data_IF_495041042024
#
_entry.id   IF_495041042024
#
_cell.length_a   1.000
_cell.length_b   1.000
_cell.length_c   1.000
_cell.angle_alpha   90.00
_cell.angle_beta   90.00
_cell.angle_gamma   90.00
#
_symmetry.space_group_name_H-M   'P 1'
#
loop_
_entity.id
_entity.type
_entity.pdbx_description
1 polymer ?
#
# COMPACT_ATOMS: atom_id res chain seq x y z
N UNK A 1 -7.95 23.64 -12.85
CA UNK A 1 -9.48 23.46 -11.59
C UNK A 1 -8.48 22.41 -10.65
N UNK A 2 -8.74 23.47 -9.34
CA UNK A 2 -8.45 22.15 -8.56
C UNK A 2 -9.17 21.16 -7.94
N UNK A 3 -8.80 20.14 -8.08
CA UNK A 3 -9.74 18.45 -7.69
C UNK A 3 -10.11 19.27 -6.44
N UNK A 4 -11.29 19.23 -5.94
CA UNK A 4 -11.86 19.71 -4.63
C UNK A 4 -11.49 18.73 -3.73
N UNK A 5 -10.70 18.70 -2.28
CA UNK A 5 -10.50 17.57 -1.46
C UNK A 5 -11.93 16.12 -1.08
N UNK A 6 -11.78 15.22 -1.91
CA UNK A 6 -13.11 14.36 -1.47
C UNK A 6 -13.12 14.36 0.15
N UNK A 7 -13.87 14.88 0.74
CA UNK A 7 -14.83 15.32 1.91
C UNK A 7 -13.38 15.85 2.95
N UNK A 8 -13.73 17.04 3.62
CA UNK A 8 -12.91 17.59 4.84
C UNK A 8 -13.38 16.53 6.15
N UNK A 9 -12.12 16.57 7.08
CA UNK A 9 -12.35 15.79 8.21
C UNK A 9 -13.94 16.33 8.79
N UNK A 10 -13.98 16.94 9.48
CA UNK A 10 -15.29 17.59 10.10
C UNK A 10 -16.33 16.95 8.83
N UNK A 11 -16.75 16.79 7.43
CA UNK A 11 -17.88 16.45 7.04
C UNK A 11 -17.57 15.09 7.05
N UNK A 12 -16.71 14.12 7.12
CA UNK A 12 -16.84 13.21 7.59
C UNK A 12 -17.09 12.76 8.48
N UNK A 13 -16.43 13.56 9.49
CA UNK A 13 -17.50 13.15 11.30
C UNK A 13 -18.90 13.17 10.96
N UNK A 14 -19.46 14.51 10.57
CA UNK A 14 -20.77 14.89 10.71
C UNK A 14 -21.40 13.71 10.04
N UNK A 15 -20.48 13.06 8.48
CA UNK A 15 -21.99 12.08 7.70
C UNK A 15 -21.64 10.75 8.41
N UNK A 16 -20.84 10.41 9.84
CA UNK A 16 -20.30 9.26 10.00
C UNK A 16 -21.91 9.07 11.48
N UNK A 17 -21.52 10.29 11.88
CA UNK A 17 -22.94 10.68 12.78
C UNK A 17 -24.06 9.87 12.35
N UNK A 18 -24.49 10.67 10.95
CA UNK A 18 -25.56 10.19 10.51
C UNK A 18 -25.63 9.22 10.21
N UNK A 19 -24.94 7.91 10.02
CA UNK A 19 -25.22 6.82 9.46
C UNK A 19 -25.22 6.09 10.63
N UNK A 20 -24.37 6.22 11.67
CA UNK A 20 -24.38 5.35 12.79
C UNK A 20 -26.15 5.94 13.54
N UNK A 21 -26.93 7.09 13.17
CA UNK A 21 -28.07 7.42 13.78
C UNK A 21 -29.28 6.44 13.04
N UNK A 22 -28.61 5.52 11.69
CA UNK A 22 -29.52 4.67 10.41
C UNK A 22 -29.84 5.99 9.33
N UNK A 23 -29.36 6.95 9.29
CA UNK A 23 -29.57 8.13 7.99
C UNK A 23 -29.21 7.34 6.88
N UNK A 24 -30.18 7.37 5.87
CA UNK A 24 -29.45 6.41 4.07
C UNK A 24 -28.89 7.47 3.56
N UNK A 25 -28.08 7.18 2.54
CA UNK A 25 -26.78 8.31 2.28
C UNK A 25 -27.58 9.09 1.39
N UNK A 26 -28.76 9.16 0.97
CA UNK A 26 -29.66 10.73 -0.22
C UNK A 26 -29.73 11.21 0.72
N UNK A 27 -30.34 11.02 2.23
CA UNK A 27 -30.91 12.36 2.94
C UNK A 27 -29.51 12.91 3.80
N UNK A 28 -28.47 12.15 4.13
CA UNK A 28 -26.91 12.55 4.52
C UNK A 28 -26.54 13.55 2.96
N UNK A 29 -26.10 13.37 2.03
CA UNK A 29 -26.07 14.25 0.95
C UNK A 29 -26.94 15.32 0.70
N UNK A 30 -28.12 15.30 0.71
CA UNK A 30 -29.14 16.71 1.18
C UNK A 30 -28.72 17.57 1.83
N UNK A 31 -28.49 16.75 3.17
CA UNK A 31 -28.38 17.56 4.48
C UNK A 31 -26.81 18.55 4.75
N UNK A 32 -26.13 17.48 4.37
CA UNK A 32 -24.54 18.35 3.90
C UNK A 32 -24.31 19.04 2.49
N UNK A 33 -25.15 19.01 1.56
CA UNK A 33 -24.75 19.48 0.37
C UNK A 33 -23.86 18.82 -0.35
N UNK A 34 -23.63 17.54 -0.24
CA UNK A 34 -22.94 16.35 -0.98
C UNK A 34 -23.47 15.99 -1.65
N UNK A 35 -22.08 15.23 -2.61
CA UNK A 35 -22.15 14.49 -3.94
C UNK A 35 -23.19 13.07 -3.68
N UNK A 36 -24.21 12.79 -3.90
CA UNK A 36 -24.90 11.41 -3.42
C UNK A 36 -23.84 10.15 -3.35
N UNK A 37 -23.19 10.09 -4.58
CA UNK A 37 -21.92 8.71 -4.88
C UNK A 37 -20.62 8.99 -3.69
N UNK A 38 -20.47 9.84 -3.73
CA UNK A 38 -19.61 10.43 -2.23
C UNK A 38 -19.69 9.46 -1.21
N UNK A 39 -21.16 10.22 -0.61
CA UNK A 39 -21.51 9.73 0.51
C UNK A 39 -21.73 8.11 1.01
N UNK A 40 -22.55 7.61 -0.65
CA UNK A 40 -22.61 5.74 -0.59
C UNK A 40 -21.49 5.79 -0.80
N UNK A 41 -20.68 5.87 -1.37
CA UNK A 41 -18.83 5.19 -0.97
C UNK A 41 -18.50 5.32 -0.28
N UNK A 42 -18.64 6.06 0.94
CA UNK A 42 -18.43 6.44 2.36
C UNK A 42 -18.75 5.70 3.11
N UNK A 43 -20.41 5.36 2.78
CA UNK A 43 -21.21 4.15 4.11
C UNK A 43 -20.92 3.14 3.42
N UNK A 44 -20.75 2.40 2.36
CA UNK A 44 -20.25 0.96 1.44
C UNK A 44 -19.01 0.72 2.57
N UNK A 45 -18.13 1.85 2.84
CA UNK A 45 -16.59 1.91 3.56
C UNK A 45 -17.03 1.55 4.76
N UNK A 46 -17.93 2.48 5.58
CA UNK A 46 -17.76 2.44 7.04
C UNK A 46 -18.88 1.15 7.43
N UNK A 47 -19.73 0.36 6.26
CA UNK A 47 -20.33 -1.36 6.79
C UNK A 47 -19.64 -2.02 6.81
N UNK A 48 -18.42 -1.93 5.91
CA UNK A 48 -17.41 -3.22 5.23
C UNK A 48 -16.25 -3.09 6.65
N UNK A 49 -15.74 -1.94 7.37
CA UNK A 49 -14.57 -1.83 8.06
C UNK A 49 -14.81 -0.83 9.20
N UNK A 50 -16.16 -0.19 9.52
CA UNK A 50 -16.28 0.50 10.47
C UNK A 50 -15.92 2.32 10.55
N UNK A 51 -15.97 3.25 11.17
CA UNK A 51 -15.49 4.12 11.68
C UNK A 51 -13.83 4.44 11.16
N UNK A 52 -12.79 3.22 11.59
CA UNK A 52 -11.42 3.27 11.21
C UNK A 52 -11.47 3.00 9.60
N UNK A 53 -12.37 2.56 8.61
CA UNK A 53 -11.99 2.37 7.58
C UNK A 53 -12.39 3.93 6.90
N UNK A 54 -13.37 4.61 7.54
CA UNK A 54 -13.50 6.03 6.71
C UNK A 54 -12.30 6.96 6.94
N UNK A 55 -12.10 6.60 8.55
CA UNK A 55 -10.87 7.37 8.84
C UNK A 55 -9.81 7.32 8.48
N UNK A 56 -9.17 6.14 8.04
CA UNK A 56 -7.71 5.45 7.71
C UNK A 56 -8.02 4.98 6.29
N UNK A 57 -8.09 5.95 5.36
CA UNK A 57 -8.54 5.66 4.18
C UNK A 57 -6.86 5.54 3.59
N UNK A 58 -6.48 5.04 2.79
CA UNK A 58 -4.87 4.51 2.58
C UNK A 58 -4.79 5.68 1.49
N UNK A 59 -4.34 6.77 1.50
CA UNK A 59 -4.00 7.90 1.02
C UNK A 59 -2.71 7.58 -0.04
N UNK A 60 -3.06 6.60 -0.84
CA UNK A 60 -1.90 6.29 -1.57
C UNK A 60 -2.17 5.03 -3.10
N UNK A 61 -1.82 4.82 -3.85
CA UNK A 61 -1.84 3.37 -4.69
C UNK A 61 -0.76 2.59 -3.55
N UNK A 62 -1.18 1.28 -3.80
CA UNK A 62 -0.45 0.65 -3.11
C UNK A 62 0.99 -0.02 -3.93
N UNK A 63 1.80 0.07 -3.37
CA UNK A 63 3.52 0.09 -4.01
C UNK A 63 3.86 -0.84 -4.02
N UNK A 64 4.24 -1.81 -4.79
CA UNK A 64 4.91 -2.94 -4.74
C UNK A 64 6.38 -2.88 -4.97
N UNK A 65 7.20 -3.58 -4.56
CA UNK A 65 8.29 -3.82 -4.76
C UNK A 65 8.94 -4.19 -6.35
N UNK A 66 10.18 -4.17 -6.65
CA UNK A 66 10.48 -4.72 -7.91
C UNK A 66 10.44 -6.11 -8.24
N UNK A 67 10.68 -7.01 -6.85
CA UNK A 67 11.24 -8.29 -6.58
C UNK A 67 10.07 -8.53 -6.51
N UNK A 68 8.55 -8.40 -5.97
CA UNK A 68 7.55 -8.80 -5.66
C UNK A 68 7.07 -8.98 -7.44
N UNK A 69 6.90 -7.95 -7.93
CA UNK A 69 6.19 -7.97 -9.17
C UNK A 69 7.05 -8.73 -10.28
N UNK A 70 8.20 -8.75 -9.98
CA UNK A 70 9.47 -9.76 -10.90
C UNK A 70 8.76 -11.52 -10.59
N UNK A 71 8.87 -11.44 -9.29
CA UNK A 71 8.30 -12.95 -8.83
C UNK A 71 6.75 -13.23 -8.87
N UNK A 72 5.80 -12.72 -8.92
CA UNK A 72 4.55 -12.46 -9.53
C UNK A 72 4.64 -12.77 -11.00
N UNK A 73 4.86 -11.96 -11.68
CA UNK A 73 5.30 -12.15 -13.39
C UNK A 73 5.84 -14.22 -13.39
N UNK A 74 6.91 -14.09 -13.09
CA UNK A 74 7.66 -15.59 -13.00
C UNK A 74 6.89 -16.52 -12.09
N UNK A 75 6.09 -17.01 -11.19
CA UNK A 75 5.10 -17.44 -11.33
C UNK A 75 3.80 -17.42 -12.09
N UNK A 76 3.91 -16.20 -12.91
CA UNK A 76 2.43 -16.37 -13.65
C UNK A 76 2.75 -17.20 -15.03
N UNK A 77 4.07 -17.06 -15.45
CA UNK A 77 4.22 -16.97 -16.36
C UNK A 77 4.79 -18.75 -16.38
N UNK A 78 4.95 -19.54 -15.31
CA UNK A 78 5.09 -20.69 -15.01
C UNK A 78 3.72 -21.51 -14.63
N UNK A 79 2.76 -20.78 -15.18
CA UNK A 79 1.32 -21.29 -15.24
C UNK A 79 0.47 -21.03 -13.67
N UNK A 80 1.06 -20.51 -13.08
CA UNK A 80 -0.13 -20.06 -11.42
C UNK A 80 -0.98 -18.91 -12.05
N UNK A 81 -2.33 -19.62 -11.54
CA UNK A 81 -3.30 -18.49 -11.75
C UNK A 81 -3.18 -17.17 -11.01
N UNK A 82 -3.64 -15.83 -11.89
CA UNK A 82 -3.79 -14.81 -11.43
C UNK A 82 -4.55 -14.79 -10.15
N UNK A 83 -5.69 -15.19 -10.08
CA UNK A 83 -6.03 -15.01 -8.78
C UNK A 83 -5.83 -15.33 -7.73
N UNK A 84 -4.94 -16.47 -7.59
CA UNK A 84 -4.38 -17.56 -6.43
C UNK A 84 -2.72 -16.41 -6.48
N UNK A 85 -2.30 -15.71 -6.88
CA UNK A 85 -0.96 -14.97 -6.99
C UNK A 85 -1.97 -13.30 -6.36
N UNK A 86 -3.09 -13.11 -6.92
CA UNK A 86 -3.24 -11.63 -6.14
C UNK A 86 -3.73 -12.07 -4.52
N UNK A 87 -4.03 -13.49 -4.25
CA UNK A 87 -4.59 -13.57 -2.75
C UNK A 87 -3.08 -14.00 -2.45
N UNK A 88 -2.80 -14.54 -2.80
CA UNK A 88 -1.06 -14.54 -1.94
C UNK A 88 -0.20 -13.39 -1.69
N UNK A 89 0.17 -11.97 -3.13
CA UNK A 89 1.21 -11.44 -2.58
C UNK A 89 0.09 -9.97 -2.35
N UNK A 90 -1.51 -10.17 -1.31
CA UNK A 90 -2.13 -9.47 -1.24
C UNK A 90 -2.32 -8.20 -2.26
N UNK A 91 -2.55 -8.47 -3.51
CA UNK A 91 -2.94 -7.73 -4.72
C UNK A 91 -3.98 -7.41 -4.24
N UNK A 92 -4.34 -5.75 -5.34
CA UNK A 92 -5.73 -5.49 -5.27
C UNK A 92 -6.43 -5.70 -6.13
N UNK A 93 -6.27 -6.56 -6.75
CA UNK A 93 -6.66 -7.27 -8.46
C UNK A 93 -5.84 -8.07 -8.89
N UNK A 94 -6.17 -9.23 -9.41
CA UNK A 94 -5.68 -9.91 -10.38
C UNK A 94 -5.38 -9.18 -11.85
N UNK A 95 -6.04 -8.13 -11.88
CA UNK A 95 -5.36 -7.48 -13.22
C UNK A 95 -4.07 -7.18 -13.39
N UNK A 96 -3.85 -7.09 -11.77
CA UNK A 96 -2.02 -5.85 -11.49
C UNK A 96 -1.29 -7.09 -12.42
N UNK A 97 -1.46 -8.36 -12.17
CA UNK A 97 -0.77 -10.18 -12.35
C UNK A 97 -0.82 -9.45 -14.01
N UNK A 98 -2.18 -9.04 -14.61
CA UNK A 98 -1.97 -9.04 -16.30
C UNK A 98 -1.02 -8.13 -16.84
N UNK A 99 -1.18 -6.62 -16.11
CA UNK A 99 -0.50 -5.37 -16.26
C UNK A 99 1.08 -5.72 -15.99
N UNK A 100 1.90 -6.21 -15.22
CA UNK A 100 2.89 -7.12 -14.78
C UNK A 100 3.66 -7.47 -16.09
N UNK A 101 3.01 -8.92 -16.32
CA UNK A 101 3.20 -9.67 -17.25
C UNK A 101 3.15 -8.81 -18.56
N UNK A 102 2.72 -8.27 -19.35
CA UNK A 102 2.88 -7.43 -20.08
C UNK A 102 4.03 -6.53 -20.50
N UNK A 103 3.84 -5.71 -19.60
CA UNK A 103 5.51 -5.14 -19.32
C UNK A 103 6.60 -5.53 -19.37
N UNK A 104 6.41 -6.96 -18.54
CA UNK A 104 7.50 -7.56 -18.47
C UNK A 104 7.88 -8.44 -20.05
N UNK A 105 6.96 -8.46 -20.55
CA UNK A 105 6.87 -9.13 -21.83
C UNK A 105 7.39 -8.14 -23.11
N UNK A 106 7.14 -6.95 -22.84
CA UNK A 106 7.49 -5.95 -23.94
C UNK A 106 8.63 -5.31 -23.83
N UNK A 107 9.49 -5.29 -22.38
CA UNK A 107 10.58 -4.52 -21.83
C UNK A 107 11.33 -5.05 -20.61
N UNK A 108 11.07 -6.49 -20.30
CA UNK A 108 11.88 -7.48 -19.49
C UNK A 108 11.45 -6.83 -18.09
N UNK A 109 12.57 -7.45 -17.17
CA UNK A 109 12.80 -6.62 -16.02
C UNK A 109 12.68 -5.48 -15.60
N UNK A 110 13.18 -4.75 -16.14
CA UNK A 110 13.48 -2.99 -16.20
C UNK A 110 12.15 -1.99 -16.41
N UNK A 111 10.95 -2.82 -17.36
CA UNK A 111 9.99 -2.70 -17.83
C UNK A 111 9.10 -2.50 -16.39
N UNK A 112 8.82 -3.42 -15.28
CA UNK A 112 8.96 -3.54 -13.92
C UNK A 112 8.63 -2.10 -13.00
N UNK A 113 9.68 -1.76 -13.08
CA UNK A 113 10.48 -0.29 -12.31
C UNK A 113 9.34 0.50 -12.66
N UNK A 114 8.49 1.86 -12.23
CA UNK A 114 7.88 2.65 -12.20
C UNK A 114 8.68 3.73 -13.11
N UNK A 115 7.73 4.68 -14.11
CA UNK A 115 8.38 6.00 -14.39
C UNK A 115 9.07 6.13 -13.39
N UNK A 116 11.00 6.28 -14.01
CA UNK A 116 11.92 6.93 -12.91
C UNK A 116 12.84 5.29 -12.65
N UNK A 117 12.27 4.18 -13.50
CA UNK A 117 13.92 3.36 -13.66
C UNK A 117 14.05 3.05 -15.11
N UNK A 118 13.82 4.24 -15.94
CA UNK A 118 14.57 4.41 -17.25
C UNK A 118 14.72 5.84 -17.47
N UNK A 119 16.06 5.98 -16.91
CA UNK A 119 16.90 7.64 -17.36
C UNK A 119 16.58 7.49 -18.83
N UNK A 120 15.58 8.29 -20.15
CA UNK A 120 15.80 8.86 -21.27
C UNK A 120 15.94 7.34 -22.45
N UNK A 121 15.53 7.96 -23.69
CA UNK A 121 15.89 7.34 -24.54
C UNK A 121 17.12 7.11 -24.62
N UNK A 122 17.60 5.97 -25.26
CA UNK A 122 18.58 5.25 -25.82
C UNK A 122 19.10 6.44 -26.99
N UNK A 123 20.04 7.41 -27.10
CA UNK A 123 20.36 8.04 -28.36
C UNK A 123 20.86 7.27 -29.52
N UNK A 124 20.79 7.95 -30.88
CA UNK A 124 21.47 7.45 -32.16
C UNK A 124 22.32 8.43 -32.02
N UNK A 125 24.00 8.33 -31.16
CA UNK A 125 25.26 9.43 -30.89
C UNK A 125 24.82 10.75 -30.31
N UNK A 126 25.51 10.94 -29.41
CA UNK A 126 26.98 11.68 -29.17
C UNK A 126 27.25 11.90 -27.89
N UNK A 127 28.26 12.08 -27.68
CA UNK A 127 29.98 11.73 -26.58
C UNK A 127 29.06 12.05 -25.51
N UNK A 128 29.78 11.56 -24.41
CA UNK A 128 29.74 11.70 -23.09
C UNK A 128 30.44 12.28 -22.28
N UNK A 129 29.60 13.25 -21.13
CA UNK A 129 30.27 14.23 -20.33
C UNK A 129 30.19 13.40 -18.69
N UNK A 130 30.77 13.81 -17.66
CA UNK A 130 31.07 12.86 -16.22
C UNK A 130 30.30 12.99 -15.59
N UNK A 131 29.90 11.82 -15.26
CA UNK A 131 29.00 10.84 -13.94
C UNK A 131 28.77 11.74 -12.49
N UNK A 132 28.09 12.05 -11.51
CA UNK A 132 28.65 12.19 -10.31
C UNK A 132 28.24 10.44 -9.43
N UNK A 133 28.77 10.33 -8.38
CA UNK A 133 28.73 9.09 -8.24
C UNK A 133 27.67 8.35 -7.75
N UNK A 134 27.16 7.44 -8.33
CA UNK A 134 26.23 6.17 -7.80
C UNK A 134 26.17 5.95 -6.62
N UNK A 135 25.41 6.02 -5.10
CA UNK A 135 25.43 4.80 -4.16
C UNK A 135 25.25 3.71 -5.08
N UNK A 136 26.51 2.96 -4.22
CA UNK A 136 26.96 1.83 -4.17
C UNK A 136 25.88 0.45 -3.71
N UNK A 137 25.75 -0.72 -4.76
CA UNK A 137 24.73 -1.47 -4.14
C UNK A 137 24.91 -2.12 -2.46
N UNK A 138 26.44 -1.84 -2.04
CA UNK A 138 26.88 -1.73 -1.28
C UNK A 138 26.03 -0.85 -0.24
N UNK A 139 25.93 0.25 -0.15
CA UNK A 139 25.30 1.23 0.77
C UNK A 139 24.03 0.59 0.90
N UNK A 140 23.05 0.62 -0.03
CA UNK A 140 21.77 0.26 0.35
C UNK A 140 21.91 -1.51 0.60
N UNK A 141 22.68 -2.21 1.22
CA UNK A 141 22.40 -3.31 1.56
C UNK A 141 22.67 -3.03 3.36
N UNK A 142 23.54 -1.95 3.59
CA UNK A 142 24.13 -1.71 4.67
C UNK A 142 22.67 -0.62 5.47
N UNK A 143 22.17 -0.12 4.64
CA UNK A 143 21.04 0.58 5.05
C UNK A 143 19.77 0.12 5.69
N UNK A 144 19.49 -1.37 4.76
CA UNK A 144 18.58 -2.19 4.70
C UNK A 144 18.57 -3.11 5.95
N UNK A 145 20.22 -3.49 6.47
CA UNK A 145 20.78 -4.07 7.13
C UNK A 145 20.77 -3.46 8.60
N UNK A 146 20.60 -1.95 8.55
CA UNK A 146 20.95 -1.17 10.00
C UNK A 146 19.09 -1.48 10.42
N UNK A 147 18.43 -1.03 9.40
CA UNK A 147 16.99 -1.18 9.54
C UNK A 147 16.25 -2.39 10.52
N UNK A 148 16.88 -3.57 9.44
CA UNK A 148 16.51 -4.68 9.92
C UNK A 148 16.91 -5.12 11.57
N UNK A 149 17.97 -4.09 11.85
CA UNK A 149 18.85 -5.04 13.24
C UNK A 149 17.67 -3.94 14.43
N UNK A 150 17.72 -2.83 13.86
CA UNK A 150 16.67 -1.82 14.87
C UNK A 150 15.81 -2.07 15.27
N UNK A 151 14.53 -2.95 14.25
CA UNK A 151 13.56 -3.59 13.81
C UNK A 151 13.23 -4.94 14.91
N UNK A 152 14.53 -5.80 14.63
CA UNK A 152 14.82 -7.26 15.56
C UNK A 152 14.77 -6.87 17.11
N UNK A 153 15.97 -6.04 17.41
CA UNK A 153 15.98 -5.34 18.50
C UNK A 153 14.78 -4.32 19.48
N UNK A 154 13.81 -3.96 18.54
CA UNK A 154 12.59 -3.72 19.16
C UNK A 154 11.77 -5.04 18.98
N UNK A 155 11.60 -5.69 18.72
CA UNK A 155 10.81 -7.16 18.57
C UNK A 155 11.38 -7.53 19.94
N UNK A 156 12.99 -7.97 19.91
CA UNK A 156 13.25 -8.38 21.50
C UNK A 156 12.56 -8.10 22.44
N UNK A 157 12.84 -6.36 22.65
CA UNK A 157 12.68 -5.81 23.81
C UNK A 157 10.65 -5.69 24.02
N UNK A 158 9.94 -6.16 23.24
CA UNK A 158 8.68 -6.38 23.41
C UNK A 158 8.29 -7.75 23.34
N UNK A 159 9.07 -8.56 23.03
CA UNK A 159 8.98 -10.03 23.57
C UNK A 159 8.98 -10.19 24.99
N UNK A 160 10.40 -9.77 25.38
CA UNK A 160 10.89 -9.91 27.00
C UNK A 160 10.34 -8.81 27.87
N UNK A 161 9.42 -8.00 27.25
CA UNK A 161 8.19 -7.04 28.23
C UNK A 161 7.07 -8.41 28.38
N UNK A 162 6.35 -9.23 27.58
CA UNK A 162 5.31 -10.05 27.36
C UNK A 162 5.88 -10.82 28.05
N UNK A 163 7.15 -11.39 28.39
CA UNK A 163 7.43 -12.63 29.04
C UNK A 163 7.28 -12.21 30.49
N UNK A 164 7.79 -11.12 30.71
CA UNK A 164 7.24 -10.25 32.46
C UNK A 164 6.25 -10.53 33.15
N UNK A 165 5.47 -10.10 31.94
CA UNK A 165 4.00 -9.91 32.34
C UNK A 165 3.38 -11.37 32.18
N UNK A 166 3.45 -12.36 31.25
CA UNK A 166 3.29 -14.07 31.16
C UNK A 166 3.71 -14.26 32.82
N UNK A 167 5.14 -14.12 33.12
CA UNK A 167 5.47 -14.98 34.14
C UNK A 167 5.01 -14.28 35.79
N UNK A 168 4.48 -12.96 36.03
CA UNK A 168 3.43 -12.24 36.43
C UNK A 168 2.39 -12.84 36.75
N UNK A 169 1.85 -13.36 35.96
CA UNK A 169 0.30 -14.32 35.17
C UNK A 169 0.57 -15.25 35.66
N UNK A 170 1.09 -16.03 35.86
CA UNK A 170 1.36 -17.34 35.64
C UNK A 170 1.86 -18.13 36.98
N UNK A 171 2.47 -16.61 37.85
CA UNK A 171 2.28 -17.26 39.63
C UNK A 171 1.34 -17.41 40.25
N UNK A 172 1.79 -18.65 41.16
CA UNK A 172 0.56 -19.27 41.94
C UNK A 172 0.40 -18.32 43.21
N UNK A 173 -1.06 -18.49 43.55
CA UNK A 173 -0.85 -17.28 44.79
C UNK A 173 -0.33 -18.01 46.25
N UNK A 174 0.37 -17.19 46.74
CA UNK A 174 1.32 -17.53 48.20
C UNK A 174 -0.10 -17.78 49.13
#
# INVERSE_FOLDING_TARGET
>A
MGTKPSFTEYERARALALLQAGHGYRVISKQLGMNADAVRRLSLRWRAGGSEAVVNKPRGRKTYPIDVKLEVVERHLAGVPKVVLANEYGLSSPGLVSTWTAKYREGGPDALGGPGAGTGPVPAHVDPAPATPATTPDDSIAIELARLQAENEFLRAKVALLGKVQALRTRPPQ
#
